data_IF_797203882612
#
_entry.id   IF_797203882612
#
_cell.length_a   1.000
_cell.length_b   1.000
_cell.length_c   1.000
_cell.angle_alpha   90.00
_cell.angle_beta   90.00
_cell.angle_gamma   90.00
#
_symmetry.space_group_name_H-M   'P 1'
#
loop_
_entity.id
_entity.type
_entity.pdbx_description
1 polymer ?
#
# COMPACT_ATOMS: atom_id res chain seq x y z
N UNK A 1 -2.36 -11.57 -19.04
CA UNK A 1 -2.56 -12.77 -18.91
C UNK A 1 -0.99 -13.28 -18.82
N UNK A 2 -0.18 -13.01 -17.78
CA UNK A 2 1.47 -12.84 -18.18
C UNK A 2 1.75 -14.69 -17.83
N UNK A 3 2.76 -15.07 -18.49
CA UNK A 3 3.32 -16.41 -18.69
C UNK A 3 3.58 -16.73 -16.92
N UNK A 4 4.07 -16.09 -16.24
CA UNK A 4 4.45 -16.23 -14.79
C UNK A 4 2.77 -16.54 -13.52
N UNK A 5 2.28 -15.57 -14.23
CA UNK A 5 0.53 -15.98 -13.45
C UNK A 5 -0.07 -17.19 -14.24
N UNK A 6 0.34 -17.02 -15.11
CA UNK A 6 -0.50 -18.41 -16.46
C UNK A 6 0.12 -19.67 -15.37
N UNK A 7 1.39 -19.96 -15.05
CA UNK A 7 2.21 -20.79 -14.42
C UNK A 7 1.79 -20.83 -12.73
N UNK A 8 1.25 -19.34 -12.50
CA UNK A 8 1.39 -19.69 -10.63
C UNK A 8 -0.39 -20.34 -10.35
N UNK A 9 -1.25 -19.83 -11.58
CA UNK A 9 -2.62 -20.33 -11.53
C UNK A 9 -2.21 -21.77 -11.72
N UNK A 10 -1.85 -22.57 -12.10
CA UNK A 10 -1.24 -23.67 -12.78
C UNK A 10 -1.12 -24.73 -11.30
N UNK A 11 -0.02 -23.79 -10.47
CA UNK A 11 0.58 -24.89 -9.65
C UNK A 11 -0.53 -24.55 -8.36
N UNK A 12 -1.00 -23.56 -7.79
CA UNK A 12 -2.66 -23.22 -7.07
C UNK A 12 -3.79 -24.09 -7.80
N UNK A 13 -3.68 -24.77 -8.71
CA UNK A 13 -4.50 -26.03 -9.40
C UNK A 13 -4.18 -27.23 -8.99
N UNK A 14 -2.74 -27.44 -9.35
CA UNK A 14 -1.95 -28.24 -8.98
C UNK A 14 -0.91 -28.41 -8.30
N UNK A 15 -0.54 -28.78 -7.09
CA UNK A 15 0.34 -28.94 -6.49
C UNK A 15 2.10 -29.73 -6.78
N UNK A 16 1.53 -30.46 -8.18
CA UNK A 16 2.43 -30.94 -8.56
C UNK A 16 3.00 -30.57 -9.74
N UNK A 17 2.51 -29.26 -10.11
CA UNK A 17 3.08 -28.39 -11.37
C UNK A 17 4.21 -27.76 -10.98
N UNK A 18 5.78 -28.38 -10.48
CA UNK A 18 6.62 -28.26 -10.39
C UNK A 18 7.73 -29.01 -11.30
N UNK A 19 8.93 -28.44 -11.38
CA UNK A 19 9.90 -28.49 -12.09
C UNK A 19 9.79 -28.66 -13.55
N UNK A 20 10.25 -28.83 -14.95
CA UNK A 20 10.18 -28.51 -15.92
C UNK A 20 8.71 -28.95 -16.70
N UNK A 21 7.98 -28.32 -16.94
CA UNK A 21 6.38 -27.91 -17.66
C UNK A 21 6.30 -28.12 -18.72
N UNK A 22 5.32 -28.02 -19.57
CA UNK A 22 5.24 -27.18 -20.84
C UNK A 22 3.81 -26.72 -20.88
N UNK A 23 3.80 -25.43 -20.70
CA UNK A 23 2.59 -24.71 -20.70
C UNK A 23 2.12 -23.93 -22.24
N UNK A 24 1.09 -24.22 -22.28
CA UNK A 24 0.56 -23.76 -23.42
C UNK A 24 -0.40 -22.63 -23.79
N UNK A 25 0.46 -21.45 -23.80
CA UNK A 25 -0.58 -19.80 -24.07
C UNK A 25 -0.83 -19.49 -25.30
N UNK A 26 -2.25 -18.57 -25.36
CA UNK A 26 -2.10 -18.07 -26.49
C UNK A 26 -2.15 -18.86 -27.92
N UNK A 27 -2.19 -20.02 -28.14
CA UNK A 27 -1.67 -21.13 -28.76
C UNK A 27 -0.19 -21.44 -29.22
N UNK A 28 0.41 -20.88 -28.20
CA UNK A 28 2.17 -21.26 -28.59
C UNK A 28 2.21 -21.81 -27.21
N UNK A 29 3.26 -23.02 -27.13
CA UNK A 29 3.79 -23.47 -25.85
C UNK A 29 4.66 -23.26 -25.69
N UNK A 30 5.40 -23.30 -24.21
CA UNK A 30 6.40 -22.65 -23.41
C UNK A 30 6.79 -23.64 -22.38
N UNK A 31 7.95 -24.29 -22.97
CA UNK A 31 8.64 -24.97 -21.74
C UNK A 31 9.43 -24.07 -20.97
N UNK A 32 9.00 -24.56 -19.60
CA UNK A 32 9.04 -23.39 -18.25
C UNK A 32 9.73 -24.36 -17.04
N UNK A 33 10.74 -23.85 -16.13
CA UNK A 33 11.01 -24.81 -14.96
C UNK A 33 10.52 -23.98 -13.89
N UNK A 34 9.66 -24.83 -13.36
CA UNK A 34 8.85 -24.50 -12.10
C UNK A 34 9.27 -24.50 -11.01
N UNK A 35 9.86 -23.47 -10.25
CA UNK A 35 10.31 -23.87 -8.49
C UNK A 35 9.57 -24.33 -7.87
N UNK A 36 9.98 -25.46 -6.32
CA UNK A 36 9.11 -25.39 -5.50
C UNK A 36 8.45 -24.20 -4.84
N UNK A 37 9.10 -22.62 -4.86
CA UNK A 37 8.35 -21.58 -4.42
C UNK A 37 7.48 -20.95 -4.78
N UNK A 38 7.19 -21.20 -6.00
CA UNK A 38 5.92 -20.76 -6.79
C UNK A 38 4.72 -21.03 -5.77
N UNK A 39 4.56 -21.95 -5.26
CA UNK A 39 3.14 -22.41 -4.39
C UNK A 39 2.96 -21.78 -3.21
N UNK A 40 4.00 -20.96 -2.77
CA UNK A 40 4.27 -19.81 -1.71
C UNK A 40 3.94 -18.32 -1.99
N UNK A 41 2.51 -18.32 -2.27
CA UNK A 41 2.54 -17.01 -1.98
C UNK A 41 2.90 -16.10 -0.60
N UNK A 42 4.30 -15.74 -0.83
CA UNK A 42 4.32 -14.51 0.03
C UNK A 42 3.83 -13.29 -0.07
N UNK A 43 3.05 -12.71 1.23
CA UNK A 43 2.31 -11.58 0.96
C UNK A 43 2.79 -10.53 1.23
N UNK A 44 3.76 -9.69 0.10
CA UNK A 44 4.54 -8.82 -0.15
C UNK A 44 4.37 -7.25 0.13
N UNK A 45 2.85 -7.22 0.67
CA UNK A 45 2.25 -6.25 0.85
C UNK A 45 2.56 -5.68 1.92
N UNK A 46 3.98 -4.91 2.03
CA UNK A 46 4.24 -4.26 3.48
C UNK A 46 3.85 -3.05 3.47
N UNK A 47 1.91 -2.41 3.71
CA UNK A 47 1.59 -1.47 4.08
C UNK A 47 1.94 -0.59 5.58
N UNK A 48 2.64 0.29 5.43
CA UNK A 48 2.42 1.09 7.14
C UNK A 48 1.47 2.00 6.94
N UNK A 49 0.28 1.71 8.36
CA UNK A 49 -1.15 2.58 8.03
C UNK A 49 -0.55 3.64 8.17
N UNK A 50 -1.09 4.54 7.63
CA UNK A 50 -1.35 5.94 7.52
C UNK A 50 -2.40 6.49 7.68
N UNK A 51 -2.34 7.94 8.08
CA UNK A 51 -4.06 9.03 7.86
C UNK A 51 -3.64 9.60 6.88
N UNK A 52 -4.58 10.23 6.03
CA UNK A 52 -4.43 11.36 5.66
C UNK A 52 -5.52 12.41 6.04
N UNK A 53 -5.75 13.44 6.00
CA UNK A 53 -6.91 14.95 6.27
C UNK A 53 -7.05 14.81 4.49
N UNK A 54 -8.59 14.46 4.01
CA UNK A 54 -8.77 15.06 3.20
C UNK A 54 -10.14 15.62 3.26
N UNK A 55 -10.10 16.71 2.48
CA UNK A 55 -11.23 17.81 1.93
C UNK A 55 -12.53 17.28 1.51
N UNK A 56 -13.58 16.59 1.59
CA UNK A 56 -14.82 16.07 1.02
C UNK A 56 -16.05 17.25 1.09
N UNK A 57 -16.67 17.55 -0.35
CA UNK A 57 -17.97 18.09 -0.19
C UNK A 57 -18.72 16.75 0.20
N UNK A 58 -19.90 17.00 1.31
CA UNK A 58 -20.75 16.47 0.99
C UNK A 58 -21.75 17.26 1.42
N UNK A 59 -23.12 16.73 1.46
CA UNK A 59 -24.52 17.21 1.30
C UNK A 59 -25.57 17.21 2.54
N UNK A 60 -25.64 18.32 3.79
CA UNK A 60 -26.05 18.34 5.11
C UNK A 60 -27.73 18.70 4.50
N UNK A 61 -28.53 17.51 5.14
CA UNK A 61 -29.83 17.79 5.13
C UNK A 61 -30.29 18.20 6.30
N UNK A 62 -31.65 18.84 6.35
CA UNK A 62 -32.01 18.95 7.37
C UNK A 62 -33.30 18.24 7.64
N UNK A 63 -33.94 17.58 8.55
CA UNK A 63 -34.75 16.66 8.15
C UNK A 63 -35.80 16.97 9.13
N UNK A 64 -37.15 16.39 9.39
CA UNK A 64 -38.03 16.50 10.48
C UNK A 64 -38.41 15.53 10.34
N UNK A 65 -38.37 14.62 12.26
CA UNK A 65 -38.94 13.48 12.61
C UNK A 65 -39.71 13.76 13.41
N UNK A 66 -40.99 13.15 13.79
CA UNK A 66 -41.64 13.35 14.66
C UNK A 66 -41.28 12.84 15.76
N UNK A 67 -40.41 12.83 17.13
CA UNK A 67 -39.94 12.45 18.70
C UNK A 67 -41.32 12.13 19.27
N UNK A 68 -41.29 10.76 19.42
CA UNK A 68 -42.27 10.07 20.99
C UNK A 68 -41.77 10.31 21.95
N UNK A 69 -40.30 10.84 22.63
CA UNK A 69 -39.89 11.14 23.54
C UNK A 69 -41.16 12.80 23.55
N UNK A 70 -40.62 13.66 22.88
CA UNK A 70 -41.09 15.22 22.84
C UNK A 70 -42.34 15.24 22.49
N UNK A 71 -43.22 14.09 21.99
CA UNK A 71 -44.60 14.10 21.67
C UNK A 71 -45.03 15.29 20.18
N UNK A 72 -43.78 15.61 19.40
CA UNK A 72 -43.31 16.66 18.82
C UNK A 72 -42.98 16.47 17.56
N UNK A 73 -42.68 17.42 16.47
CA UNK A 73 -41.88 17.13 15.37
C UNK A 73 -40.55 17.77 16.20
N UNK A 74 -39.06 17.36 15.53
CA UNK A 74 -38.47 17.74 15.60
C UNK A 74 -37.06 17.82 14.80
N UNK A 75 -36.11 18.96 14.28
CA UNK A 75 -35.27 18.85 13.25
C UNK A 75 -34.36 18.31 13.37
N UNK A 76 -33.49 17.37 12.81
CA UNK A 76 -31.98 16.89 12.53
C UNK A 76 -31.26 17.21 11.35
N UNK A 77 -29.98 17.28 11.37
CA UNK A 77 -29.27 16.65 10.35
C UNK A 77 -28.92 15.59 10.29
N UNK A 78 -28.96 15.42 8.81
CA UNK A 78 -27.78 13.92 8.29
C UNK A 78 -27.54 14.59 7.19
N UNK A 79 -26.35 13.77 6.48
CA UNK A 79 -26.08 13.19 5.15
C UNK A 79 -26.40 12.95 4.24
N UNK A 80 -26.55 13.03 3.00
CA UNK A 80 -27.52 13.05 2.02
C UNK A 80 -27.40 11.31 1.81
N UNK A 81 -26.72 10.49 1.83
CA UNK A 81 -25.99 9.08 2.22
C UNK A 81 -27.15 8.41 3.09
N UNK A 82 -27.49 8.90 4.01
CA UNK A 82 -27.74 8.33 4.89
C UNK A 82 -29.56 8.61 4.67
N UNK A 83 -29.84 9.28 3.78
CA UNK A 83 -31.24 9.96 3.79
C UNK A 83 -32.21 8.69 3.77
N UNK A 84 -32.34 7.59 2.84
CA UNK A 84 -32.90 6.21 2.42
C UNK A 84 -33.08 5.61 4.17
N UNK A 85 -32.14 5.52 4.86
CA UNK A 85 -32.42 5.20 6.16
C UNK A 85 -33.47 6.16 6.86
N UNK A 86 -33.11 7.28 6.93
CA UNK A 86 -34.15 7.93 7.52
C UNK A 86 -35.82 8.25 6.85
N UNK A 87 -35.81 7.79 5.66
CA UNK A 87 -37.03 7.73 4.74
C UNK A 87 -38.10 6.46 5.12
N UNK A 88 -37.24 5.31 4.88
CA UNK A 88 -37.57 4.15 5.53
C UNK A 88 -38.39 4.11 6.90
N UNK A 89 -38.13 5.03 8.16
CA UNK A 89 -38.25 5.37 9.41
C UNK A 89 -40.07 5.68 9.71
N UNK A 90 -40.74 5.23 9.78
CA UNK A 90 -42.44 5.63 10.27
C UNK A 90 -42.51 6.93 10.95
N UNK A 91 -41.67 7.60 11.27
CA UNK A 91 -41.37 8.81 12.32
C UNK A 91 -40.96 9.95 11.37
N UNK A 92 -40.28 9.34 9.72
CA UNK A 92 -40.06 10.62 8.93
C UNK A 92 -41.23 11.21 8.54
N UNK A 93 -40.87 12.53 8.49
CA UNK A 93 -42.23 13.70 8.01
C UNK A 93 -41.68 14.29 6.47
N UNK A 94 -40.49 15.12 6.64
CA UNK A 94 -39.50 15.71 5.49
C UNK A 94 -38.97 16.32 5.41
N UNK A 95 -38.22 16.53 4.30
CA UNK A 95 -36.63 17.79 4.30
C UNK A 95 -37.12 19.19 4.31
N UNK A 96 -36.24 20.09 5.24
CA UNK A 96 -36.69 21.38 5.25
C UNK A 96 -35.82 21.94 4.13
N UNK A 97 -34.27 21.91 4.38
CA UNK A 97 -33.18 22.26 3.59
C UNK A 97 -32.25 21.19 3.08
N UNK A 98 -31.43 21.65 1.99
CA UNK A 98 -30.61 20.54 1.55
C UNK A 98 -29.45 21.95 1.32
N UNK A 99 -27.75 21.68 1.53
CA UNK A 99 -26.63 22.43 1.57
C UNK A 99 -25.29 22.23 1.41
N UNK A 100 -24.98 22.08 0.27
CA UNK A 100 -23.40 21.26 0.49
C UNK A 100 -22.38 21.84 1.44
N UNK A 101 -21.52 21.06 2.17
CA UNK A 101 -20.82 21.59 3.02
C UNK A 101 -19.63 20.68 3.27
N UNK A 102 -18.51 21.61 2.86
CA UNK A 102 -17.18 20.92 2.81
C UNK A 102 -16.57 20.65 4.29
N UNK A 103 -16.10 19.54 4.30
CA UNK A 103 -15.60 18.83 5.82
C UNK A 103 -14.18 18.20 5.89
N UNK A 104 -13.43 18.10 6.91
CA UNK A 104 -12.34 17.57 6.44
C UNK A 104 -12.50 15.97 7.26
N UNK A 105 -12.56 14.71 6.47
CA UNK A 105 -12.12 13.50 7.49
C UNK A 105 -10.55 13.05 7.12
N UNK A 106 -10.77 12.49 7.96
CA UNK A 106 -9.34 11.46 8.66
C UNK A 106 -9.50 9.97 7.80
N UNK A 107 -8.99 9.77 6.39
CA UNK A 107 -9.16 8.48 6.11
C UNK A 107 -7.65 7.95 6.47
N UNK A 108 -7.59 6.80 6.60
CA UNK A 108 -6.95 5.36 6.67
C UNK A 108 -6.72 4.48 5.47
N UNK A 109 -5.40 5.23 5.34
CA UNK A 109 -5.27 4.30 4.19
C UNK A 109 -3.65 3.13 4.63
N UNK A 110 -3.80 1.96 3.69
CA UNK A 110 -1.82 1.72 3.81
C UNK A 110 -1.31 2.10 2.85
N UNK A 111 0.03 2.34 3.17
CA UNK A 111 0.82 2.88 2.33
C UNK A 111 1.45 1.92 1.77
N UNK A 112 1.46 1.42 1.03
CA UNK A 112 2.42 0.16 0.02
C UNK A 112 3.52 0.16 -0.15
N UNK A 113 4.65 -0.31 0.49
CA UNK A 113 5.88 -0.39 -0.12
C UNK A 113 6.11 -1.20 -1.08
N UNK A 114 5.92 -1.30 -2.22
CA UNK A 114 6.40 -2.36 -2.77
C UNK A 114 8.20 -1.88 -3.79
N UNK A 115 8.90 -2.81 -3.10
CA UNK A 115 10.30 -2.09 -4.03
C UNK A 115 10.22 -2.36 -5.26
N UNK A 116 10.19 -1.33 -6.66
CA UNK A 116 10.90 -1.31 -7.23
C UNK A 116 12.39 -1.51 -7.78
N UNK A 117 12.82 -1.64 -9.36
CA UNK A 117 14.10 -1.66 -9.97
C UNK A 117 14.99 -0.01 -9.09
N UNK A 118 14.06 0.96 -8.73
CA UNK A 118 14.61 2.44 -8.53
C UNK A 118 15.34 1.91 -7.26
N UNK A 119 14.71 1.29 -6.25
CA UNK A 119 15.11 1.33 -4.45
C UNK A 119 16.18 0.25 -4.69
N UNK A 120 16.47 -0.18 -5.71
CA UNK A 120 17.92 -0.52 -5.40
C UNK A 120 19.12 0.36 -5.88
N UNK A 121 18.97 1.36 -6.34
CA UNK A 121 20.06 2.48 -6.39
C UNK A 121 20.21 2.97 -4.79
N UNK A 122 21.30 3.60 -4.56
CA UNK A 122 21.25 4.77 -3.67
C UNK A 122 21.13 5.93 -4.03
N UNK A 123 20.20 6.75 -3.75
CA UNK A 123 19.70 8.25 -3.85
C UNK A 123 20.80 9.19 -3.97
N UNK A 124 21.80 8.73 -3.04
CA UNK A 124 23.26 9.63 -3.40
C UNK A 124 24.39 9.57 -4.39
N UNK A 125 24.93 8.22 -4.25
CA UNK A 125 25.66 8.25 -5.08
C UNK A 125 25.13 7.48 -6.93
N UNK A 126 23.97 6.79 -6.98
CA UNK A 126 23.42 5.89 -8.38
C UNK A 126 24.09 4.92 -8.49
N UNK A 127 24.75 4.13 -7.52
CA UNK A 127 25.26 2.94 -7.53
C UNK A 127 24.07 1.85 -7.17
N UNK A 128 24.36 0.65 -7.21
CA UNK A 128 23.45 -0.62 -6.94
C UNK A 128 23.85 -0.48 -4.92
N UNK A 129 23.15 -1.04 -4.38
CA UNK A 129 23.37 -1.95 -2.81
C UNK A 129 24.04 -3.17 -3.15
N UNK A 130 24.73 -3.47 -2.29
CA UNK A 130 25.90 -4.51 -2.61
C UNK A 130 24.97 -5.63 -1.43
N UNK A 131 24.53 -6.54 -2.02
CA UNK A 131 23.51 -7.69 -1.62
C UNK A 131 24.15 -8.50 -1.41
N UNK A 132 24.78 -9.45 -0.11
CA UNK A 132 25.09 -10.77 0.43
C UNK A 132 24.13 -11.35 1.32
N UNK A 133 24.07 -12.80 0.90
CA UNK A 133 23.58 -13.84 2.02
C UNK A 133 24.25 -14.48 2.13
N UNK A 134 23.96 -14.68 4.06
CA UNK A 134 24.74 -15.50 4.88
C UNK A 134 24.64 -16.64 5.10
N UNK A 135 25.34 -17.75 4.40
CA UNK A 135 24.53 -18.89 4.20
C UNK A 135 25.07 -19.43 5.38
N UNK A 136 25.37 -18.81 6.68
CA UNK A 136 25.26 -19.40 7.74
C UNK A 136 23.93 -19.39 8.57
N UNK A 137 23.57 -17.92 8.72
CA UNK A 137 22.33 -17.69 9.36
C UNK A 137 20.72 -17.56 8.36
N UNK A 138 20.97 -17.91 7.02
CA UNK A 138 20.00 -17.04 5.93
C UNK A 138 19.37 -15.98 6.09
N UNK A 139 20.32 -15.16 6.63
CA UNK A 139 20.24 -13.89 6.74
C UNK A 139 20.74 -12.86 5.69
N UNK A 140 19.72 -11.79 5.40
CA UNK A 140 20.17 -11.01 4.05
C UNK A 140 20.61 -9.20 4.65
N UNK A 141 21.91 -9.85 4.26
CA UNK A 141 22.94 -8.62 4.27
C UNK A 141 22.43 -7.32 3.05
N UNK A 142 22.47 -6.21 3.57
CA UNK A 142 22.43 -5.00 2.36
C UNK A 142 23.66 -3.88 3.16
N UNK A 143 24.62 -4.02 2.06
CA UNK A 143 25.40 -2.99 2.11
C UNK A 143 25.67 -1.77 1.36
N UNK A 144 25.47 -0.64 2.21
CA UNK A 144 25.71 0.78 1.20
C UNK A 144 26.93 0.88 0.02
N UNK A 145 26.87 0.96 -0.62
CA UNK A 145 27.61 1.66 -1.53
C UNK A 145 28.94 2.85 -1.24
N UNK A 146 28.68 3.36 -0.42
CA UNK A 146 29.45 4.69 0.37
C UNK A 146 30.24 3.71 1.44
N UNK A 147 31.48 3.24 0.99
CA UNK A 147 32.44 3.00 2.15
C UNK A 147 33.53 3.95 2.49
N UNK A 148 33.89 5.34 1.71
CA UNK A 148 34.70 6.22 2.34
C UNK A 148 33.42 7.60 2.59
N UNK A 149 34.24 8.33 3.31
CA UNK A 149 33.74 9.52 2.61
C UNK A 149 32.91 10.51 1.19
N UNK A 150 31.79 10.58 1.73
CA UNK A 150 30.89 11.17 0.10
C UNK A 150 31.27 12.78 0.57
N UNK A 151 31.60 13.30 -0.57
CA UNK A 151 31.35 14.90 -0.67
C UNK A 151 30.75 15.22 -1.74
N UNK A 152 29.68 16.27 -1.36
CA UNK A 152 28.78 16.97 -2.81
C UNK A 152 28.98 18.38 -2.65
N UNK A 153 28.93 18.83 -3.86
CA UNK A 153 28.74 20.41 -3.50
C UNK A 153 26.95 21.13 -3.92
N UNK A 154 26.77 21.59 -2.78
CA UNK A 154 25.01 22.32 -2.82
C UNK A 154 25.26 23.68 -2.67
N UNK A 155 24.08 24.16 -3.10
CA UNK A 155 24.11 25.47 -2.73
C UNK A 155 25.19 26.62 -2.73
N UNK A 156 26.04 26.41 -4.11
CA UNK A 156 27.29 26.97 -4.17
C UNK A 156 28.26 27.20 -3.46
N UNK A 157 28.04 27.65 -2.14
CA UNK A 157 29.18 27.54 -1.19
C UNK A 157 29.16 26.33 -0.18
N UNK A 158 28.15 25.57 -0.06
CA UNK A 158 28.08 24.54 0.97
C UNK A 158 28.32 23.15 0.24
N UNK A 159 28.78 22.09 0.90
CA UNK A 159 29.32 20.95 0.56
C UNK A 159 28.10 19.95 1.19
N UNK A 160 27.64 18.83 0.72
CA UNK A 160 26.95 17.78 1.63
C UNK A 160 28.65 16.95 1.91
N UNK A 161 28.51 16.42 3.05
CA UNK A 161 29.13 15.50 3.40
C UNK A 161 29.14 14.47 4.40
N UNK A 162 29.54 13.41 4.01
CA UNK A 162 28.91 12.26 4.86
C UNK A 162 29.96 11.03 5.14
N UNK A 163 29.91 9.92 6.02
CA UNK A 163 30.41 8.85 6.44
C UNK A 163 30.27 7.84 5.34
N UNK A 164 30.48 6.56 6.01
CA UNK A 164 30.06 5.36 5.64
C UNK A 164 28.63 5.49 6.12
N UNK A 165 27.80 4.89 5.35
CA UNK A 165 26.38 4.26 5.75
C UNK A 165 26.33 2.95 6.18
N UNK A 166 26.89 2.47 6.37
CA UNK A 166 27.37 0.96 7.41
C UNK A 166 26.14 -0.10 6.01
N UNK A 167 25.72 -1.02 7.13
CA UNK A 167 25.17 -2.05 6.48
C UNK A 167 24.04 -2.28 7.55
N UNK A 168 22.81 -3.37 6.79
CA UNK A 168 21.87 -3.77 7.60
C UNK A 168 21.66 -5.38 7.28
N UNK A 169 21.74 -6.33 8.59
CA UNK A 169 21.80 -7.19 8.55
C UNK A 169 20.66 -8.04 8.79
N UNK A 170 19.86 -8.40 8.27
CA UNK A 170 18.83 -9.26 8.58
C UNK A 170 17.39 -8.30 9.76
N UNK A 171 17.58 -6.61 9.17
CA UNK A 171 16.72 -5.97 9.96
C UNK A 171 17.88 -5.15 11.21
N UNK A 172 19.05 -5.39 11.63
CA UNK A 172 19.57 -5.04 12.38
C UNK A 172 20.37 -3.91 11.70
N UNK A 173 20.21 -2.74 12.06
CA UNK A 173 21.08 -1.48 11.36
C UNK A 173 22.86 -1.36 12.06
N UNK A 174 23.75 -1.32 11.78
CA UNK A 174 25.33 -1.55 12.27
C UNK A 174 25.78 -0.08 12.29
N UNK A 175 24.23 1.14 12.55
CA UNK A 175 24.60 2.24 13.49
C UNK A 175 23.13 2.57 13.97
N UNK A 176 23.57 3.45 15.34
CA UNK A 176 22.29 4.17 16.21
C UNK A 176 22.40 5.34 15.69
#
# INVERSE_FOLDING_TARGET
>A
MNVVNAVRDSVVADSLYIGEQNLTLFGKDYNVDVAESFEFEYDTTFGFKLYRRDTILDTTLKIVMYSNELSRNDTSFTQKKYLDDYISDPSFISIVNEEPIERVELVEYYKTFIPDSNTNFCPLTGNNYALTLDNEKKGLRVDSPITTIYEEPRYFLFSFKTNSHGFINDGNRSWD
#
